data_IF_359746187551
#
_entry.id   IF_359746187551
#
_cell.length_a   1.000
_cell.length_b   1.000
_cell.length_c   1.000
_cell.angle_alpha   90.00
_cell.angle_beta   90.00
_cell.angle_gamma   90.00
#
_symmetry.space_group_name_H-M   'P 1'
#
loop_
_entity.id
_entity.type
_entity.pdbx_description
1 polymer ?
#
# COMPACT_ATOMS: atom_id res chain seq x y z
N UNK A 1 -2.05 -76.45 46.56
CA UNK A 1 -3.29 -75.53 46.28
C UNK A 1 -2.44 -74.13 45.43
N UNK A 2 -2.74 -74.12 44.19
CA UNK A 2 -2.54 -72.92 43.56
C UNK A 2 -3.25 -71.31 43.66
N UNK A 3 -2.85 -70.50 43.73
CA UNK A 3 -3.90 -68.87 43.75
C UNK A 3 -4.09 -68.58 42.38
N UNK A 4 -4.96 -68.55 42.20
CA UNK A 4 -5.09 -67.87 40.45
C UNK A 4 -4.74 -66.61 40.08
N UNK A 5 -3.92 -66.91 38.54
CA UNK A 5 -3.31 -66.01 37.72
C UNK A 5 -4.75 -64.83 37.01
N UNK A 6 -5.52 -64.66 37.58
CA UNK A 6 -6.29 -63.43 37.58
C UNK A 6 -6.29 -62.39 38.05
N UNK A 7 -5.85 -61.96 38.73
CA UNK A 7 -6.08 -60.48 39.24
C UNK A 7 -5.60 -59.14 39.08
N UNK A 8 -3.99 -59.43 38.27
CA UNK A 8 -3.07 -58.81 37.96
C UNK A 8 -3.15 -58.06 36.18
N UNK A 9 -3.92 -58.36 35.77
CA UNK A 9 -4.34 -57.75 34.37
C UNK A 9 -5.55 -57.00 33.77
N UNK A 10 -6.66 -57.06 35.26
CA UNK A 10 -7.48 -55.76 35.16
C UNK A 10 -6.85 -54.24 35.99
N UNK A 11 -5.99 -54.46 36.13
CA UNK A 11 -5.10 -53.05 36.99
C UNK A 11 -4.42 -51.84 35.57
N UNK A 12 -3.89 -52.67 34.80
CA UNK A 12 -2.91 -52.16 33.56
C UNK A 12 -3.60 -51.44 32.75
N UNK A 13 -5.14 -51.87 32.50
CA UNK A 13 -5.80 -51.33 31.43
C UNK A 13 -6.91 -49.91 31.80
N UNK A 14 -6.94 -50.24 33.47
CA UNK A 14 -7.97 -48.24 33.55
C UNK A 14 -6.77 -47.42 33.28
N UNK A 15 -5.68 -47.63 33.35
CA UNK A 15 -4.30 -46.31 32.80
C UNK A 15 -4.24 -45.83 31.94
N UNK A 16 -4.41 -46.64 30.89
CA UNK A 16 -4.17 -46.13 29.70
C UNK A 16 -5.50 -45.14 29.04
N UNK A 17 -6.23 -45.49 29.23
CA UNK A 17 -7.75 -44.29 29.09
C UNK A 17 -7.96 -42.61 29.92
N UNK A 18 -6.77 -42.10 30.50
CA UNK A 18 -7.11 -41.18 30.79
C UNK A 18 -6.43 -40.11 30.33
N UNK A 19 -5.00 -40.50 29.47
CA UNK A 19 -4.22 -39.70 28.60
C UNK A 19 -4.60 -39.23 27.29
N UNK A 20 -5.94 -39.75 27.02
CA UNK A 20 -6.26 -39.76 25.29
C UNK A 20 -7.35 -38.21 25.01
N UNK A 21 -7.78 -37.91 26.47
CA UNK A 21 -8.73 -36.45 25.85
C UNK A 21 -8.32 -35.09 25.47
N UNK A 22 -7.06 -34.96 25.37
CA UNK A 22 -6.14 -33.28 25.26
C UNK A 22 -5.79 -33.03 23.89
N UNK A 23 -5.63 -33.66 22.86
CA UNK A 23 -5.70 -33.38 21.69
C UNK A 23 -6.24 -32.98 20.95
N UNK A 24 -7.85 -33.18 20.99
CA UNK A 24 -8.61 -33.19 19.72
C UNK A 24 -9.66 -31.38 19.95
N UNK A 25 -9.11 -30.70 20.94
CA UNK A 25 -10.03 -29.69 21.40
C UNK A 25 -9.21 -28.64 20.58
N UNK A 26 -7.90 -28.19 20.00
CA UNK A 26 -7.60 -27.05 19.30
C UNK A 26 -8.26 -27.00 18.06
N UNK A 27 -8.65 -27.50 17.37
CA UNK A 27 -8.89 -27.68 15.73
C UNK A 27 -10.75 -27.70 15.54
N UNK A 28 -11.24 -27.50 16.26
CA UNK A 28 -12.75 -27.52 15.98
C UNK A 28 -13.05 -26.12 16.73
N UNK A 29 -12.30 -25.28 17.51
CA UNK A 29 -12.53 -23.72 18.06
C UNK A 29 -12.35 -22.90 16.83
N UNK A 30 -12.02 -23.20 16.24
CA UNK A 30 -11.57 -22.08 15.23
C UNK A 30 -12.37 -22.25 13.94
N UNK A 31 -13.43 -22.97 13.52
CA UNK A 31 -14.54 -23.13 12.40
C UNK A 31 -16.16 -22.53 12.99
N UNK A 32 -16.17 -22.55 14.40
CA UNK A 32 -17.25 -22.37 14.72
C UNK A 32 -18.07 -21.11 14.64
N UNK A 33 -19.10 -20.39 14.07
CA UNK A 33 -19.54 -19.52 13.78
C UNK A 33 -19.80 -18.45 15.27
N UNK A 34 -19.83 -18.92 16.27
CA UNK A 34 -19.49 -18.16 17.43
C UNK A 34 -18.60 -17.67 17.61
N UNK A 35 -17.16 -17.87 16.81
CA UNK A 35 -15.70 -17.39 17.08
C UNK A 35 -16.00 -16.27 16.12
N UNK A 36 -16.83 -16.37 15.11
CA UNK A 36 -16.45 -15.20 14.41
C UNK A 36 -17.61 -14.35 14.78
N UNK A 37 -18.02 -13.99 15.72
CA UNK A 37 -18.77 -12.77 16.81
C UNK A 37 -17.98 -12.25 17.59
N UNK A 38 -17.34 -13.17 17.90
CA UNK A 38 -16.61 -12.44 19.32
C UNK A 38 -15.10 -12.05 19.02
N UNK A 39 -14.74 -12.14 17.56
CA UNK A 39 -13.49 -11.05 16.95
C UNK A 39 -14.07 -9.52 16.56
N UNK A 40 -14.32 -9.09 17.77
CA UNK A 40 -14.72 -7.82 17.29
C UNK A 40 -13.72 -6.54 17.04
N UNK A 41 -12.38 -7.74 16.94
CA UNK A 41 -10.80 -6.53 16.23
C UNK A 41 -10.85 -6.69 14.77
N UNK A 42 -11.69 -7.43 13.89
CA UNK A 42 -11.64 -7.74 12.52
C UNK A 42 -12.14 -6.91 11.51
N UNK A 43 -11.29 -5.80 11.36
CA UNK A 43 -11.92 -4.45 11.04
C UNK A 43 -12.47 -5.04 9.37
N UNK A 44 -13.21 -4.11 9.13
CA UNK A 44 -13.98 -4.36 7.42
C UNK A 44 -12.79 -4.11 6.66
N UNK A 45 -11.37 -4.53 6.40
CA UNK A 45 -10.57 -4.08 5.30
C UNK A 45 -9.32 -4.91 5.78
N UNK A 46 -9.76 -6.50 6.34
CA UNK A 46 -8.66 -7.38 6.37
C UNK A 46 -7.46 -7.46 7.38
N UNK A 47 -7.58 -6.03 8.31
CA UNK A 47 -6.76 -5.42 9.43
C UNK A 47 -6.76 -6.28 10.14
N UNK A 48 -6.15 -7.20 10.90
CA UNK A 48 -5.75 -7.51 12.25
C UNK A 48 -5.18 -6.51 12.67
N UNK A 49 -5.36 -5.86 14.33
CA UNK A 49 -4.61 -5.02 14.56
C UNK A 49 -3.21 -5.92 15.12
N UNK A 50 -2.12 -5.40 15.30
CA UNK A 50 -1.01 -6.10 15.69
C UNK A 50 -1.45 -5.99 17.36
N UNK A 51 -1.62 -7.39 18.13
CA UNK A 51 -1.43 -7.05 19.49
C UNK A 51 -1.10 -6.16 20.29
N UNK A 52 -1.61 -5.49 21.05
CA UNK A 52 -1.35 -4.44 21.35
C UNK A 52 -0.01 -4.94 22.48
N UNK A 53 0.90 -3.81 22.17
CA UNK A 53 2.18 -3.96 22.61
C UNK A 53 2.53 -3.88 24.19
N UNK A 54 2.64 -4.72 24.76
CA UNK A 54 3.14 -5.12 25.96
C UNK A 54 3.43 -3.77 26.83
N UNK A 55 2.44 -3.08 27.56
CA UNK A 55 2.89 -2.11 28.70
C UNK A 55 4.19 -1.87 28.79
N UNK A 56 4.87 -0.90 28.78
CA UNK A 56 6.32 -0.47 29.07
C UNK A 56 5.98 -0.65 30.64
N UNK A 57 7.21 -1.12 30.68
CA UNK A 57 6.94 -1.17 32.43
C UNK A 57 7.12 0.42 33.30
N UNK A 58 6.93 0.86 34.03
CA UNK A 58 6.80 1.57 34.53
C UNK A 58 7.83 2.65 34.81
N UNK A 59 8.24 3.78 33.17
CA UNK A 59 9.51 4.45 33.22
C UNK A 59 8.86 5.70 34.70
N UNK A 60 9.79 6.16 35.29
CA UNK A 60 9.91 6.97 36.34
C UNK A 60 9.02 8.13 35.93
N UNK A 61 8.50 8.88 36.65
CA UNK A 61 7.46 9.37 36.30
C UNK A 61 8.31 10.91 35.50
N UNK A 62 7.38 10.91 34.39
CA UNK A 62 7.81 11.85 33.78
C UNK A 62 8.51 13.79 34.66
N UNK A 63 9.65 13.96 34.33
CA UNK A 63 9.91 15.20 34.52
C UNK A 63 9.00 16.54 34.40
N UNK A 64 8.52 16.78 34.89
CA UNK A 64 6.86 17.40 35.05
C UNK A 64 7.49 18.97 34.06
N UNK A 65 6.95 18.39 32.69
CA UNK A 65 6.99 19.01 31.31
C UNK A 65 6.50 20.58 32.11
N UNK A 66 6.68 21.50 32.08
CA UNK A 66 6.19 23.28 32.44
C UNK A 66 5.43 23.29 31.41
N UNK A 67 4.39 23.39 31.76
CA UNK A 67 3.09 23.09 30.73
C UNK A 67 3.05 24.96 30.14
N UNK A 68 3.62 24.40 28.45
CA UNK A 68 3.79 25.58 27.99
C UNK A 68 2.54 26.27 27.75
N UNK A 69 2.79 27.51 28.23
CA UNK A 69 1.48 28.70 27.98
C UNK A 69 0.89 28.63 26.54
N UNK A 70 -0.28 28.20 26.81
CA UNK A 70 -0.75 27.91 25.17
C UNK A 70 -1.20 29.27 24.62
N UNK A 71 -1.11 29.15 23.47
CA UNK A 71 -1.03 30.92 23.06
C UNK A 71 -2.63 31.18 22.47
N UNK A 72 -2.99 33.18 22.63
CA UNK A 72 -4.46 32.83 22.78
C UNK A 72 -4.75 32.49 21.28
N UNK A 73 -4.33 32.38 20.42
CA UNK A 73 -5.15 31.69 19.07
C UNK A 73 -5.90 30.61 19.98
N UNK A 74 -4.78 29.06 20.18
CA UNK A 74 -5.23 27.86 20.36
C UNK A 74 -6.55 27.78 20.84
N UNK A 75 -6.16 28.96 22.61
CA UNK A 75 -7.37 29.11 23.25
C UNK A 75 -8.52 29.54 22.75
N UNK A 76 -8.59 30.28 21.51
CA UNK A 76 -9.75 30.91 21.30
C UNK A 76 -10.50 29.94 20.48
N UNK A 77 -9.59 28.84 19.39
CA UNK A 77 -10.15 27.73 18.65
C UNK A 77 -10.46 26.88 19.34
N UNK A 78 -10.28 26.27 20.82
CA UNK A 78 -10.00 25.35 21.63
C UNK A 78 -12.33 25.90 21.98
N UNK A 79 -12.15 26.92 22.42
CA UNK A 79 -13.32 27.64 22.78
C UNK A 79 -14.47 27.90 21.53
N UNK A 80 -13.98 28.33 20.14
CA UNK A 80 -15.31 28.29 19.08
C UNK A 80 -15.72 26.75 19.27
N UNK A 81 -14.33 25.72 18.87
CA UNK A 81 -15.23 24.54 18.80
C UNK A 81 -15.88 24.01 20.13
N UNK A 82 -15.47 24.00 21.20
CA UNK A 82 -16.62 23.90 22.18
C UNK A 82 -17.92 23.94 22.28
N UNK A 83 -18.09 25.50 22.03
CA UNK A 83 -19.37 26.40 21.33
C UNK A 83 -19.95 25.79 20.44
N UNK A 84 -19.27 25.86 19.15
CA UNK A 84 -19.94 25.13 18.16
C UNK A 84 -20.43 23.17 18.37
N UNK A 85 -19.63 22.85 19.47
CA UNK A 85 -20.08 21.81 19.35
C UNK A 85 -21.46 21.57 20.04
N UNK A 86 -21.42 21.99 21.29
CA UNK A 86 -22.55 21.85 22.27
C UNK A 86 -23.92 22.83 21.90
N UNK A 87 -23.38 23.56 20.91
CA UNK A 87 -24.94 24.57 20.28
C UNK A 87 -25.40 23.24 19.03
N UNK A 88 -24.07 22.77 18.23
CA UNK A 88 -24.62 21.61 17.60
C UNK A 88 -25.77 20.30 18.10
N UNK A 89 -24.86 19.91 19.73
CA UNK A 89 -25.64 18.87 20.73
C UNK A 89 -27.24 19.38 20.66
N UNK A 90 -27.23 20.63 21.57
CA UNK A 90 -28.69 21.65 21.82
C UNK A 90 -29.43 21.61 20.45
N UNK A 91 -29.18 21.89 19.59
CA UNK A 91 -30.01 21.91 18.52
C UNK A 91 -30.48 21.03 17.35
N UNK A 92 -29.75 19.78 17.53
CA UNK A 92 -30.23 18.28 17.38
C UNK A 92 -31.10 17.72 18.31
N UNK A 93 -30.76 18.05 19.34
CA UNK A 93 -31.75 16.66 20.58
C UNK A 93 -33.08 18.06 20.79
N UNK A 94 -33.04 19.36 20.57
CA UNK A 94 -34.26 20.18 20.64
C UNK A 94 -34.04 21.50 19.60
N UNK A 95 -35.01 20.71 18.63
CA UNK A 95 -34.65 21.79 17.16
C UNK A 95 -35.60 23.22 16.95
N UNK A 96 -35.86 23.49 18.25
CA UNK A 96 -36.21 24.61 18.02
C UNK A 96 -35.26 26.09 17.25
N UNK A 97 -36.52 27.40 16.48
CA UNK A 97 -35.64 28.06 16.20
C UNK A 97 -34.49 28.93 16.62
N UNK A 98 -34.73 29.13 17.77
CA UNK A 98 -33.35 29.81 18.37
C UNK A 98 -32.39 29.17 18.70
N UNK A 99 -32.59 27.56 19.24
CA UNK A 99 -31.48 26.24 19.10
C UNK A 99 -30.70 26.37 17.00
N UNK A 100 -31.55 26.41 16.74
CA UNK A 100 -30.70 26.17 15.38
C UNK A 100 -30.52 27.44 15.14
N UNK A 101 -30.65 28.29 14.88
CA UNK A 101 -30.13 29.83 14.83
C UNK A 101 -28.82 30.09 15.64
N UNK A 102 -28.90 29.79 16.51
CA UNK A 102 -27.64 29.93 17.44
C UNK A 102 -26.43 28.99 16.88
N UNK A 103 -26.92 27.56 16.91
CA UNK A 103 -25.73 26.64 16.35
C UNK A 103 -25.46 27.67 14.86
N UNK A 104 -26.12 28.02 13.97
CA UNK A 104 -25.92 28.45 12.60
C UNK A 104 -25.35 30.05 12.29
N UNK A 105 -25.23 30.90 13.20
CA UNK A 105 -24.63 31.42 13.91
C UNK A 105 -22.90 31.53 14.26
N UNK A 106 -22.79 30.60 14.85
CA UNK A 106 -21.25 29.70 15.38
C UNK A 106 -21.07 29.36 14.29
N UNK A 107 -21.81 28.45 13.22
CA UNK A 107 -21.25 27.33 12.09
C UNK A 107 -20.76 28.38 11.37
N UNK A 108 -21.62 29.80 10.89
CA UNK A 108 -21.19 30.61 9.91
C UNK A 108 -19.77 31.84 10.40
N UNK A 109 -19.48 31.94 11.47
CA UNK A 109 -18.17 32.47 12.23
C UNK A 109 -17.16 31.19 11.88
N UNK A 110 -17.43 30.02 12.14
CA UNK A 110 -16.43 28.78 11.75
C UNK A 110 -15.87 28.93 10.14
N UNK A 111 -16.76 29.10 9.82
CA UNK A 111 -16.59 29.47 7.96
C UNK A 111 -16.38 30.80 7.55
N UNK A 112 -16.75 31.93 8.10
CA UNK A 112 -15.74 32.62 7.09
C UNK A 112 -14.23 32.96 8.00
N UNK A 113 -13.70 31.97 9.08
CA UNK A 113 -12.96 31.97 9.70
C UNK A 113 -11.52 30.97 9.03
N UNK A 114 -12.35 30.04 8.58
CA UNK A 114 -11.78 28.73 7.22
C UNK A 114 -11.66 29.77 6.04
N UNK A 115 -12.56 30.76 5.56
CA UNK A 115 -12.25 31.43 4.03
C UNK A 115 -11.23 31.99 4.13
N UNK A 116 -11.02 32.57 5.24
CA UNK A 116 -10.20 33.64 5.63
C UNK A 116 -8.85 33.23 5.66
N UNK A 117 -8.51 32.13 6.13
CA UNK A 117 -7.41 30.98 6.00
C UNK A 117 -7.20 30.51 4.63
N UNK A 118 -8.19 30.25 4.04
CA UNK A 118 -8.23 29.70 2.85
C UNK A 118 -7.36 30.61 1.98
N UNK A 119 -7.55 31.67 2.24
CA UNK A 119 -7.44 33.05 1.38
C UNK A 119 -5.95 33.43 1.65
N UNK A 120 -5.64 33.28 2.87
CA UNK A 120 -4.11 33.29 3.51
C UNK A 120 -3.32 32.50 2.83
N UNK A 121 -3.61 31.14 3.03
CA UNK A 121 -3.28 30.40 2.41
C UNK A 121 -2.65 30.07 1.11
N UNK A 122 -3.37 30.23 0.18
CA UNK A 122 -3.69 30.41 -1.31
C UNK A 122 -2.65 31.42 -1.67
N UNK A 123 -2.72 32.48 -0.91
CA UNK A 123 -1.64 33.75 -1.45
C UNK A 123 -0.21 33.01 -0.95
N UNK A 124 0.01 32.63 0.00
CA UNK A 124 1.36 32.23 0.69
C UNK A 124 1.70 30.60 -0.32
N UNK A 125 0.99 29.98 -0.60
CA UNK A 125 1.44 29.02 -1.50
C UNK A 125 1.98 29.49 -2.83
N UNK A 126 0.75 30.90 -3.83
CA UNK A 126 1.24 31.45 -4.83
C UNK A 126 2.74 32.59 -4.78
N UNK A 127 3.29 32.89 -3.70
CA UNK A 127 3.92 33.46 -3.83
C UNK A 127 5.52 32.31 -2.82
N UNK A 128 5.00 31.60 -2.66
CA UNK A 128 6.33 30.36 -1.90
C UNK A 128 6.58 29.74 -2.72
N UNK A 129 7.10 29.34 -3.52
CA UNK A 129 7.75 27.95 -4.73
C UNK A 129 7.69 26.84 -3.91
N UNK A 130 8.46 26.38 -2.76
CA UNK A 130 8.78 25.74 -2.08
C UNK A 130 7.27 24.93 -1.58
N UNK A 131 5.68 25.55 -1.95
CA UNK A 131 4.63 25.21 -1.52
C UNK A 131 3.97 25.01 -2.70
N UNK A 132 4.44 25.30 -3.27
CA UNK A 132 3.35 25.10 -4.82
C UNK A 132 3.49 23.85 -5.44
N UNK A 133 2.47 23.05 -4.60
CA UNK A 133 2.40 21.51 -5.77
C UNK A 133 2.28 21.66 -7.11
N UNK A 134 1.60 22.35 -7.67
CA UNK A 134 1.17 23.35 -8.91
C UNK A 134 2.34 22.91 -9.99
N UNK A 135 3.68 23.29 -9.22
CA UNK A 135 5.10 23.22 -10.28
C UNK A 135 5.54 22.19 -10.73
N UNK A 136 5.59 20.98 -9.39
CA UNK A 136 5.78 19.93 -9.42
C UNK A 136 4.57 19.19 -10.32
N UNK A 137 3.36 19.27 -9.97
CA UNK A 137 2.44 18.25 -11.10
C UNK A 137 1.27 19.28 -11.64
N UNK A 138 0.92 20.23 -12.51
CA UNK A 138 0.55 21.16 -13.16
C UNK A 138 -1.24 20.55 -13.09
N UNK A 139 -1.94 21.85 -13.43
CA UNK A 139 -3.40 21.19 -12.70
C UNK A 139 -4.14 22.48 -13.89
N UNK A 140 -3.51 23.31 -14.52
CA UNK A 140 -4.13 23.47 -16.41
C UNK A 140 -4.05 22.78 -16.97
N UNK A 141 -4.52 22.58 -17.74
CA UNK A 141 -4.67 21.77 -19.18
C UNK A 141 -3.33 21.74 -19.89
N UNK A 142 -3.13 23.30 -20.30
CA UNK A 142 -1.66 23.62 -21.23
C UNK A 142 -0.57 22.86 -20.33
N UNK A 143 -0.55 23.61 -18.92
CA UNK A 143 0.81 22.98 -18.04
C UNK A 143 0.68 20.99 -18.28
N UNK A 144 -0.31 20.35 -18.29
CA UNK A 144 -0.62 19.27 -17.95
C UNK A 144 -0.12 18.78 -19.55
N UNK A 145 -0.37 19.22 -20.58
CA UNK A 145 0.16 18.64 -21.56
C UNK A 145 1.49 18.51 -21.62
N UNK A 146 1.79 19.85 -21.67
CA UNK A 146 3.71 20.18 -21.55
C UNK A 146 4.63 19.23 -20.44
N UNK A 147 3.94 18.58 -19.12
CA UNK A 147 4.29 18.18 -18.59
C UNK A 147 4.08 16.54 -18.76
N UNK A 148 3.20 15.80 -19.71
CA UNK A 148 2.65 14.66 -19.92
C UNK A 148 4.00 13.83 -20.95
N UNK A 149 4.11 14.94 -21.79
CA UNK A 149 5.13 14.98 -23.00
C UNK A 149 6.55 14.67 -22.66
N UNK A 150 6.62 15.44 -21.62
CA UNK A 150 8.70 15.03 -20.84
C UNK A 150 8.28 14.20 -20.14
N UNK A 151 7.32 14.48 -19.00
CA UNK A 151 7.12 12.59 -18.71
C UNK A 151 7.06 11.26 -19.25
N UNK A 152 6.39 11.27 -20.70
CA UNK A 152 6.59 10.31 -21.56
C UNK A 152 7.92 10.24 -22.55
N UNK A 153 8.41 11.24 -22.79
CA UNK A 153 9.81 11.52 -23.10
C UNK A 153 11.16 10.81 -22.30
N UNK A 154 10.96 11.20 -21.31
CA UNK A 154 11.62 10.53 -20.00
C UNK A 154 11.16 8.99 -20.05
N UNK A 155 10.37 8.39 -20.14
CA UNK A 155 9.61 7.16 -19.84
C UNK A 155 10.83 6.14 -20.98
N UNK A 156 10.79 7.21 -22.08
CA UNK A 156 11.36 6.46 -23.04
C UNK A 156 12.31 6.48 -23.43
N UNK A 157 13.48 7.30 -23.13
CA UNK A 157 14.45 7.58 -22.78
C UNK A 157 14.92 6.57 -21.78
N UNK A 158 14.11 6.41 -20.27
CA UNK A 158 14.61 5.18 -19.67
C UNK A 158 14.75 3.91 -20.39
N UNK A 159 13.26 3.38 -20.92
CA UNK A 159 13.74 2.17 -21.73
C UNK A 159 14.66 1.93 -22.66
N UNK A 160 15.24 2.86 -23.26
CA UNK A 160 16.04 3.19 -24.58
C UNK A 160 17.66 3.14 -23.91
N UNK A 161 17.81 3.54 -22.22
CA UNK A 161 18.73 3.32 -21.92
C UNK A 161 19.17 1.73 -21.10
N UNK A 162 17.48 1.02 -20.76
CA UNK A 162 17.90 0.29 -20.18
C UNK A 162 18.07 -1.37 -21.29
N UNK A 163 17.47 -0.75 -22.42
CA UNK A 163 17.96 -1.90 -23.79
C UNK A 163 19.73 -1.88 -23.97
N UNK A 164 20.35 -0.93 -23.91
CA UNK A 164 21.46 -1.60 -23.71
C UNK A 164 22.37 -2.06 -22.77
N UNK A 165 21.29 -2.65 -21.74
CA UNK A 165 22.06 -3.34 -20.47
C UNK A 165 21.07 -4.26 -20.00
N UNK A 166 19.82 -4.21 -20.72
CA UNK A 166 18.98 -5.72 -20.21
C UNK A 166 18.40 -6.13 -21.02
N UNK A 167 17.31 -6.72 -20.98
CA UNK A 167 16.43 -7.96 -21.61
C UNK A 167 15.42 -8.35 -20.73
N UNK A 168 14.16 -8.17 -21.36
CA UNK A 168 12.51 -8.53 -21.09
C UNK A 168 12.82 -10.13 -21.19
N UNK A 169 12.38 -10.97 -20.05
CA UNK A 169 11.89 -12.08 -19.65
C UNK A 169 10.20 -12.27 -19.93
N UNK A 170 10.20 -12.74 -20.81
CA UNK A 170 8.52 -13.20 -21.13
C UNK A 170 7.95 -14.88 -21.04
N UNK A 171 7.84 -14.59 -19.62
CA UNK A 171 7.07 -16.71 -19.50
C UNK A 171 5.79 -16.24 -19.53
N UNK A 172 5.57 -17.69 -20.65
CA UNK A 172 4.13 -17.92 -21.33
C UNK A 172 3.87 -18.97 -21.50
N UNK A 173 2.58 -19.27 -21.45
CA UNK A 173 2.09 -20.87 -21.99
C UNK A 173 1.58 -20.52 -23.17
N UNK A 174 1.54 -21.50 -24.24
CA UNK A 174 0.71 -21.27 -25.55
C UNK A 174 -0.44 -21.71 -25.92
N UNK A 175 -1.41 -22.05 -24.49
CA UNK A 175 -2.72 -22.03 -24.56
C UNK A 175 -2.95 -21.26 -23.65
N UNK A 176 -2.89 -20.14 -22.85
CA UNK A 176 -2.87 -19.02 -23.02
C UNK A 176 -3.46 -17.81 -23.15
N UNK A 177 -4.60 -17.75 -23.41
CA UNK A 177 -5.52 -16.58 -24.59
C UNK A 177 -4.49 -14.98 -23.61
N UNK A 178 -4.32 -14.77 -22.28
CA UNK A 178 -3.88 -13.63 -22.46
C UNK A 178 -2.34 -13.67 -22.77
N UNK A 179 -1.73 -14.45 -22.91
CA UNK A 179 -0.30 -14.70 -23.32
C UNK A 179 -0.46 -14.22 -24.97
N UNK A 180 -1.01 -14.45 -25.60
CA UNK A 180 -1.21 -14.62 -27.14
C UNK A 180 -1.29 -13.06 -27.36
N UNK A 181 -2.88 -12.35 -26.72
CA UNK A 181 -3.02 -11.12 -26.78
C UNK A 181 -2.12 -10.17 -26.32
N UNK A 182 -0.92 -10.56 -25.42
CA UNK A 182 0.24 -9.90 -25.14
C UNK A 182 1.32 -9.61 -26.05
N UNK A 183 1.52 -11.18 -26.39
CA UNK A 183 2.69 -11.25 -27.81
C UNK A 183 2.89 -10.01 -28.71
N UNK A 184 1.74 -9.89 -28.96
CA UNK A 184 2.24 -8.70 -30.64
C UNK A 184 2.37 -7.56 -30.19
N UNK A 185 1.97 -6.56 -28.34
CA UNK A 185 1.81 -5.51 -28.14
C UNK A 185 3.70 -5.47 -27.23
N UNK A 186 4.21 -6.74 -27.04
CA UNK A 186 5.61 -7.46 -26.82
C UNK A 186 6.50 -7.45 -28.05
N UNK A 187 6.23 -7.32 -29.04
CA UNK A 187 7.02 -7.34 -29.99
C UNK A 187 7.07 -6.08 -30.72
N UNK A 188 6.13 -5.77 -30.83
CA UNK A 188 6.12 -4.23 -30.99
C UNK A 188 6.98 -2.93 -30.18
N UNK A 189 6.91 -3.36 -29.14
CA UNK A 189 7.58 -2.79 -27.68
C UNK A 189 8.92 -3.04 -27.93
N UNK A 190 9.40 -4.32 -28.21
CA UNK A 190 10.33 -4.54 -28.43
C UNK A 190 11.41 -3.89 -29.74
N UNK A 191 10.46 -4.00 -31.26
CA UNK A 191 11.20 -2.78 -31.99
C UNK A 191 10.86 -1.72 -31.72
N UNK A 192 9.95 -0.73 -31.03
CA UNK A 192 9.88 0.23 -31.14
C UNK A 192 10.86 1.53 -30.41
N UNK A 193 11.41 0.61 -29.20
CA UNK A 193 12.48 0.87 -28.48
C UNK A 193 13.63 0.12 -27.87
N UNK A 194 14.02 -1.03 -28.25
CA UNK A 194 15.15 -1.49 -28.86
C UNK A 194 15.28 -2.71 -27.70
N UNK A 195 14.38 -2.83 -26.83
CA UNK A 195 14.73 -3.72 -25.47
C UNK A 195 14.15 -5.15 -25.83
N UNK A 196 15.23 -6.39 -25.72
CA UNK A 196 15.02 -7.90 -26.40
C UNK A 196 14.21 -8.44 -25.40
N UNK A 197 13.26 -8.82 -25.99
CA UNK A 197 12.38 -9.84 -25.56
C UNK A 197 12.74 -11.29 -25.83
N UNK A 198 12.88 -12.16 -24.71
CA UNK A 198 13.10 -13.40 -24.10
C UNK A 198 11.73 -14.01 -23.86
N UNK A 199 11.18 -14.85 -24.99
CA UNK A 199 10.16 -15.36 -24.28
C UNK A 199 10.30 -16.91 -23.89
N UNK A 200 10.12 -17.47 -23.07
CA UNK A 200 10.22 -18.68 -22.20
C UNK A 200 8.89 -19.54 -22.14
N UNK A 201 8.55 -20.40 -22.73
CA UNK A 201 7.25 -21.54 -22.46
C UNK A 201 7.54 -22.33 -21.49
N UNK A 202 6.71 -22.42 -20.73
CA UNK A 202 6.43 -23.34 -19.44
C UNK A 202 5.85 -24.67 -20.34
N UNK A 203 5.19 -24.84 -20.82
CA UNK A 203 4.39 -25.72 -21.72
C UNK A 203 5.13 -26.31 -22.99
N UNK A 204 5.76 -25.81 -23.66
CA UNK A 204 6.48 -26.12 -24.48
C UNK A 204 5.89 -25.75 -25.54
N UNK A 205 5.01 -24.60 -25.44
CA UNK A 205 3.93 -24.17 -26.81
C UNK A 205 4.52 -22.87 -27.64
N UNK A 206 4.30 -22.86 -28.39
CA UNK A 206 4.74 -21.44 -29.19
C UNK A 206 3.62 -19.87 -29.23
N UNK A 207 4.14 -18.92 -29.57
CA UNK A 207 3.50 -17.97 -29.85
C UNK A 207 3.93 -17.36 -31.25
N UNK A 208 3.02 -16.82 -32.47
CA UNK A 208 3.44 -16.42 -33.99
C UNK A 208 4.50 -15.25 -33.83
N UNK A 209 4.41 -14.57 -32.66
CA UNK A 209 5.56 -13.57 -32.10
C UNK A 209 7.04 -13.70 -32.07
N UNK A 210 6.59 -14.78 -31.08
CA UNK A 210 7.49 -15.24 -30.52
C UNK A 210 8.37 -16.81 -31.16
N UNK A 211 8.52 -17.56 -32.68
CA UNK A 211 8.93 -18.90 -33.01
C UNK A 211 10.01 -19.66 -32.31
N UNK A 212 10.86 -18.59 -31.56
CA UNK A 212 12.15 -19.24 -31.43
C UNK A 212 11.88 -18.86 -29.78
N UNK A 213 10.63 -19.30 -28.69
CA UNK A 213 11.05 -19.59 -27.57
C UNK A 213 11.82 -20.39 -27.04
N UNK A 214 12.32 -20.36 -25.85
CA UNK A 214 12.77 -21.43 -24.82
C UNK A 214 11.98 -21.92 -23.84
N UNK A 215 12.30 -23.03 -24.13
CA UNK A 215 11.10 -23.88 -22.79
C UNK A 215 11.96 -23.81 -21.57
N UNK A 216 11.07 -23.44 -20.61
CA UNK A 216 11.77 -23.52 -19.84
C UNK A 216 12.38 -24.51 -19.12
N UNK A 217 13.74 -23.78 -18.55
CA UNK A 217 14.52 -25.00 -17.47
C UNK A 217 14.63 -24.81 -15.95
N UNK A 218 13.53 -24.01 -15.71
CA UNK A 218 13.24 -24.47 -14.25
C UNK A 218 13.56 -22.92 -13.49
N UNK A 219 13.64 -21.75 -14.38
CA UNK A 219 13.81 -20.40 -14.10
C UNK A 219 12.37 -19.81 -13.25
N UNK A 220 11.62 -20.30 -13.76
CA UNK A 220 10.18 -19.84 -13.49
C UNK A 220 9.98 -20.33 -12.09
N UNK A 221 10.46 -21.68 -12.06
CA UNK A 221 10.21 -22.18 -10.32
C UNK A 221 11.05 -20.89 -9.54
N UNK A 222 12.34 -20.78 -9.98
CA UNK A 222 13.48 -19.89 -9.45
C UNK A 222 12.92 -18.57 -9.12
N UNK A 223 12.26 -17.90 -10.00
CA UNK A 223 11.45 -16.64 -9.92
C UNK A 223 10.49 -16.78 -9.36
N UNK A 224 9.55 -17.84 -8.55
CA UNK A 224 8.31 -18.29 -8.14
C UNK A 224 7.00 -17.81 -8.79
N UNK A 225 7.20 -17.96 -10.27
CA UNK A 225 6.03 -17.78 -11.45
C UNK A 225 5.15 -18.26 -10.98
N UNK A 226 3.78 -17.73 -10.97
CA UNK A 226 2.65 -18.60 -10.54
C UNK A 226 1.44 -18.36 -11.33
N UNK A 227 1.73 -17.04 -12.08
CA UNK A 227 0.61 -16.59 -13.02
C UNK A 227 1.23 -16.22 -14.16
N UNK A 228 0.70 -15.95 -14.92
CA UNK A 228 1.58 -16.10 -16.86
C UNK A 228 0.03 -15.36 -17.30
N UNK A 229 -0.01 -14.14 -18.13
CA UNK A 229 2.03 -14.03 -18.35
C UNK A 229 2.44 -13.20 -17.24
N UNK A 230 4.08 -13.21 -17.26
CA UNK A 230 5.24 -12.80 -16.68
C UNK A 230 6.25 -12.24 -17.26
N UNK A 231 6.10 -10.85 -16.69
CA UNK A 231 7.64 -10.24 -17.12
C UNK A 231 8.43 -10.10 -16.28
N UNK A 232 9.87 -9.98 -16.35
CA UNK A 232 10.68 -9.53 -15.57
C UNK A 232 11.89 -8.73 -16.26
N UNK A 233 12.34 -7.82 -16.10
CA UNK A 233 13.95 -7.06 -16.47
C UNK A 233 15.16 -7.97 -15.64
N UNK A 234 15.97 -8.30 -17.09
CA UNK A 234 17.19 -9.02 -16.46
C UNK A 234 17.98 -8.41 -17.30
N UNK A 235 18.82 -8.30 -15.95
CA UNK A 235 20.46 -7.49 -16.36
C UNK A 235 21.86 -8.59 -16.80
N UNK A 236 21.83 -8.87 -18.11
CA UNK A 236 22.80 -10.00 -18.28
C UNK A 236 24.33 -9.70 -17.93
N UNK A 237 24.66 -8.67 -17.52
CA UNK A 237 25.88 -8.45 -17.07
C UNK A 237 26.29 -8.40 -15.24
N UNK A 238 24.73 -7.82 -14.55
CA UNK A 238 24.68 -8.15 -13.45
C UNK A 238 24.05 -9.44 -12.79
N UNK A 239 23.68 -10.24 -13.26
CA UNK A 239 22.84 -11.69 -13.23
C UNK A 239 21.49 -10.89 -12.13
N UNK A 240 20.91 -9.86 -12.00
CA UNK A 240 19.60 -9.22 -11.06
C UNK A 240 18.90 -9.35 -12.34
N UNK A 241 17.84 -10.01 -11.89
CA UNK A 241 16.43 -9.86 -12.15
C UNK A 241 15.29 -9.47 -11.31
N UNK A 242 14.44 -8.51 -12.18
CA UNK A 242 13.55 -7.59 -11.00
C UNK A 242 12.54 -8.09 -11.52
N UNK A 243 11.15 -8.40 -10.85
CA UNK A 243 10.03 -8.56 -11.50
C UNK A 243 9.38 -7.10 -12.23
N UNK A 244 9.11 -6.84 -13.08
CA UNK A 244 8.36 -6.25 -13.90
C UNK A 244 6.71 -6.27 -13.64
N UNK A 245 6.31 -7.57 -14.20
CA UNK A 245 4.41 -7.67 -13.61
C UNK A 245 4.11 -8.70 -13.97
N UNK A 246 3.00 -8.96 -13.41
CA UNK A 246 1.84 -9.95 -14.35
C UNK A 246 1.06 -9.64 -14.59
N UNK A 247 0.26 -10.72 -15.64
CA UNK A 247 -0.78 -10.20 -16.27
C UNK A 247 -0.43 -9.24 -17.65
N UNK A 248 -1.19 -8.88 -18.53
CA UNK A 248 -1.21 -7.99 -19.76
C UNK A 248 -1.32 -6.60 -19.19
N UNK A 249 -0.09 -6.02 -20.02
CA UNK A 249 0.16 -4.64 -19.63
C UNK A 249 -0.19 -3.72 -21.17
N UNK A 250 -0.08 -2.11 -20.55
CA UNK A 250 0.02 -1.78 -21.89
C UNK A 250 1.10 -0.98 -21.86
N UNK A 251 1.54 -0.68 -23.25
CA UNK A 251 2.93 0.32 -23.32
C UNK A 251 2.98 1.09 -22.56
N UNK A 252 2.20 2.20 -22.03
CA UNK A 252 2.42 3.07 -21.43
C UNK A 252 3.03 2.50 -19.92
N UNK A 253 2.24 1.54 -19.06
CA UNK A 253 2.30 0.72 -17.78
C UNK A 253 3.67 0.05 -18.34
N UNK A 254 4.28 -0.27 -19.21
CA UNK A 254 5.18 -1.00 -19.30
C UNK A 254 6.56 0.15 -19.09
N UNK A 255 6.66 1.38 -19.87
CA UNK A 255 7.07 2.14 -20.05
C UNK A 255 7.14 2.88 -18.34
N UNK A 256 6.21 2.80 -17.89
CA UNK A 256 6.27 4.02 -16.55
C UNK A 256 6.78 3.02 -15.46
N UNK A 257 6.83 1.55 -15.24
CA UNK A 257 7.11 0.70 -14.61
C UNK A 257 9.07 0.66 -15.12
N UNK A 258 9.38 0.09 -16.17
CA UNK A 258 10.53 0.44 -16.51
C UNK A 258 11.41 2.02 -16.34
N UNK A 259 10.90 2.85 -15.86
CA UNK A 259 11.82 4.08 -15.57
C UNK A 259 11.46 3.98 -14.13
N UNK A 260 10.52 3.83 -13.44
CA UNK A 260 10.76 3.44 -11.63
C UNK A 260 11.76 2.51 -11.40
N UNK A 261 12.78 1.21 -12.48
CA UNK A 261 13.51 0.66 -11.98
C UNK A 261 14.53 0.92 -12.29
N UNK A 262 14.77 1.81 -13.33
CA UNK A 262 16.10 2.54 -14.09
C UNK A 262 16.20 3.59 -12.99
N UNK A 263 15.31 4.16 -11.78
CA UNK A 263 15.65 5.37 -10.85
C UNK A 263 16.56 4.73 -9.83
N UNK A 264 17.11 5.19 -9.76
CA UNK A 264 18.12 4.50 -8.36
C UNK A 264 17.15 4.80 -7.11
N UNK A 265 17.28 4.08 -6.23
CA UNK A 265 16.38 3.76 -4.55
C UNK A 265 17.43 5.61 -4.10
N UNK A 266 16.98 6.62 -4.05
CA UNK A 266 17.56 7.30 -3.21
C UNK A 266 17.58 8.88 -4.14
N UNK A 267 17.17 8.86 -5.41
CA UNK A 267 16.83 9.76 -6.31
C UNK A 267 14.79 10.43 -6.04
N UNK A 268 14.02 10.02 -5.13
CA UNK A 268 12.80 10.55 -4.82
C UNK A 268 13.39 11.67 -4.48
N UNK A 269 13.37 13.03 -5.54
CA UNK A 269 13.34 14.19 -4.89
C UNK A 269 12.03 14.66 -3.95
N UNK A 270 12.68 14.08 -2.49
CA UNK A 270 12.01 14.52 -1.18
C UNK A 270 12.15 16.20 -1.29
N UNK A 271 11.46 16.79 -1.67
CA UNK A 271 11.49 18.63 -1.30
C UNK A 271 12.48 19.14 0.02
N UNK A 272 13.56 19.28 -0.19
CA UNK A 272 14.64 19.56 1.18
C UNK A 272 13.14 19.88 2.07
N UNK A 273 13.25 18.69 3.43
CA UNK A 273 12.33 19.06 4.67
C UNK A 273 13.03 20.61 4.99
N UNK A 274 12.18 21.50 4.71
CA UNK A 274 12.42 23.14 5.16
C UNK A 274 12.16 23.23 6.62
N UNK A 275 13.40 23.57 7.00
CA UNK A 275 13.55 23.77 8.55
C UNK A 275 12.38 24.69 9.23
N UNK A 276 11.77 24.10 9.75
CA UNK A 276 10.31 24.56 10.24
C UNK A 276 11.00 25.57 11.09
N UNK A 277 11.13 27.09 11.71
CA UNK A 277 11.74 27.29 12.86
C UNK A 277 10.45 27.73 13.67
N UNK A 278 9.84 26.46 14.69
CA UNK A 278 8.94 26.83 15.47
C UNK A 278 8.89 27.96 15.97
N UNK A 279 10.84 28.62 16.62
CA UNK A 279 10.84 29.16 17.67
C UNK A 279 10.22 30.86 17.37
N UNK A 280 9.83 31.05 16.39
CA UNK A 280 8.56 32.19 16.03
C UNK A 280 7.44 31.96 15.95
N UNK A 281 6.97 31.23 16.67
CA UNK A 281 5.48 30.66 17.39
C UNK A 281 5.48 30.51 18.50
N UNK A 282 5.74 31.79 19.41
CA UNK A 282 5.21 31.96 20.72
C UNK A 282 3.81 32.71 21.08
#
# INVERSE_FOLDING_TARGET
MRPSRGVVLRGLLLAALLTGVNAAATAEELTSPATYWRRQAEGWFWYRDPPPARSPKPVNPPVAVTSATKSPEIVAHEALKARLEQALAVAYMNPTDTNVRSYLALQTQAVRRASTFADAWQKVVWTTPEFDFTLERPVNATALEVYDREKQAAQIRAAEQLARTHVLFFLFRGDCPYCQQFAPLLKSFEQKFGLPVFAISLDGGTLPEFPRARVDNGIAATLNVTQVPALFLASPRTNVITPLGYGVLSETELLERLQVIATPAGNVTTAPALPVDLAGVR
#
